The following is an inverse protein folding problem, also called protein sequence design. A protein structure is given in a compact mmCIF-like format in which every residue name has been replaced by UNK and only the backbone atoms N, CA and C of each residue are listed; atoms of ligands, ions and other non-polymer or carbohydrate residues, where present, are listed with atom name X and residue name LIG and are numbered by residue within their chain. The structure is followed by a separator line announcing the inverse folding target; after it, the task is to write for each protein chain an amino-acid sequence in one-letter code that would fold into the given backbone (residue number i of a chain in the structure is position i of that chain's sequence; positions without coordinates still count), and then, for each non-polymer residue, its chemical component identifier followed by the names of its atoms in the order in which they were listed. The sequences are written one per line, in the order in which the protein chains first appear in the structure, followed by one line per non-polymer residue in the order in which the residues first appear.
data_IF_082204756304
#
_entry.id   IF_082204756304
#
_cell.length_a   1.000
_cell.length_b   1.000
_cell.length_c   1.000
_cell.angle_alpha   90.00
_cell.angle_beta   90.00
_cell.angle_gamma   90.00
#
_symmetry.space_group_name_H-M   'P 1'
#
loop_
_entity.id
_entity.type
_entity.pdbx_description
1 polymer ?
#
# COMPACT_ATOMS: atom_id res chain seq x y z
N UNK A 1 -17.97 12.85 23.59
CA UNK A 1 -17.92 13.26 22.00
C UNK A 1 -16.10 13.42 21.34
N UNK A 2 -16.46 12.56 19.91
CA UNK A 2 -14.89 12.56 19.68
C UNK A 2 -15.28 13.47 18.38
N UNK A 3 -14.40 14.47 17.99
CA UNK A 3 -13.93 15.02 16.33
C UNK A 3 -13.61 14.10 15.75
N UNK A 4 -13.74 13.27 14.42
CA UNK A 4 -13.44 12.72 13.46
C UNK A 4 -13.76 13.54 12.20
N UNK A 5 -11.73 13.41 11.45
CA UNK A 5 -11.89 14.07 10.17
C UNK A 5 -12.15 13.02 9.30
N UNK A 6 -13.34 13.54 8.25
CA UNK A 6 -13.81 12.80 7.63
C UNK A 6 -12.56 12.28 6.12
N UNK A 7 -11.83 11.60 6.04
CA UNK A 7 -11.27 11.42 4.99
C UNK A 7 -11.71 11.94 3.43
N UNK A 8 -12.72 12.11 2.93
CA UNK A 8 -13.45 12.54 1.70
C UNK A 8 -13.21 13.49 1.39
N UNK A 9 -14.20 14.48 2.59
CA UNK A 9 -14.09 15.79 2.27
C UNK A 9 -13.26 17.07 3.60
N UNK A 10 -12.38 16.38 4.41
CA UNK A 10 -11.90 17.07 4.84
C UNK A 10 -12.38 18.00 6.35
N UNK A 11 -13.65 17.14 6.33
CA UNK A 11 -15.18 17.96 7.46
C UNK A 11 -14.99 17.11 8.05
N UNK A 12 -14.71 17.99 9.24
CA UNK A 12 -14.90 17.57 10.70
C UNK A 12 -16.04 17.05 11.36
N UNK A 13 -16.79 16.24 12.13
CA UNK A 13 -17.86 15.25 12.38
C UNK A 13 -17.74 14.89 13.52
N UNK A 14 -18.48 15.33 14.37
CA UNK A 14 -18.71 15.01 15.83
C UNK A 14 -19.50 13.66 16.39
N UNK A 15 -19.30 12.24 16.44
CA UNK A 15 -19.77 11.33 17.24
C UNK A 15 -19.79 11.55 18.66
N UNK A 16 -20.91 10.41 19.13
CA UNK A 16 -20.88 10.42 20.75
C UNK A 16 -19.54 8.93 21.16
N UNK A 17 -19.20 8.92 22.11
CA UNK A 17 -18.11 8.36 22.30
C UNK A 17 -18.50 6.69 22.14
N UNK A 18 -19.56 6.57 22.13
CA UNK A 18 -20.64 5.09 22.23
C UNK A 18 -20.62 4.61 20.89
N UNK A 19 -20.31 6.01 19.57
CA UNK A 19 -21.21 5.16 18.19
C UNK A 19 -19.86 5.01 17.71
N UNK A 20 -20.53 3.21 17.40
CA UNK A 20 -19.64 2.07 16.75
C UNK A 20 -20.39 1.70 15.31
N UNK A 21 -19.78 1.62 14.31
CA UNK A 21 -20.87 1.51 13.39
C UNK A 21 -19.83 2.37 11.86
N UNK A 22 -20.79 1.49 10.82
CA UNK A 22 -20.88 2.71 9.20
C UNK A 22 -21.90 3.55 9.51
N UNK A 23 -21.40 4.75 8.85
CA UNK A 23 -22.11 6.00 9.42
C UNK A 23 -22.09 6.90 7.84
N UNK A 24 -22.95 7.67 7.31
CA UNK A 24 -22.79 8.42 6.33
C UNK A 24 -22.21 9.83 6.79
N UNK A 25 -21.29 9.75 6.31
CA UNK A 25 -20.46 11.29 6.38
C UNK A 25 -21.52 12.75 5.43
N UNK A 26 -22.04 13.71 7.08
CA UNK A 26 -22.96 14.63 6.15
C UNK A 26 -22.97 15.66 5.27
N UNK A 27 -21.28 15.61 4.98
CA UNK A 27 -20.76 16.26 4.29
C UNK A 27 -20.93 16.23 2.73
N UNK A 28 -20.41 15.33 2.40
CA UNK A 28 -19.79 14.20 1.17
C UNK A 28 -20.65 13.01 1.17
N UNK A 29 -21.67 12.58 1.55
CA UNK A 29 -22.49 11.19 1.38
C UNK A 29 -21.51 9.97 2.18
N UNK A 30 -20.10 10.26 2.15
CA UNK A 30 -18.85 9.02 1.90
C UNK A 30 -19.20 8.20 3.10
N UNK A 31 -18.97 6.73 2.90
CA UNK A 31 -18.98 6.36 4.35
C UNK A 31 -17.85 6.09 5.40
N UNK A 32 -18.29 6.44 6.66
CA UNK A 32 -16.89 6.40 7.29
C UNK A 32 -17.45 5.01 8.46
N UNK A 33 -16.68 4.84 9.35
CA UNK A 33 -16.94 4.16 10.22
C UNK A 33 -16.54 5.05 11.68
N UNK A 34 -17.53 4.58 12.78
CA UNK A 34 -17.43 5.03 13.74
C UNK A 34 -16.72 3.82 14.77
N UNK A 35 -15.78 4.24 16.01
CA UNK A 35 -15.17 3.13 16.39
C UNK A 35 -13.61 2.80 16.56
N UNK A 36 -13.10 2.86 17.91
CA UNK A 36 -11.42 3.23 17.81
C UNK A 36 -10.39 2.67 16.86
N UNK A 37 -10.19 4.00 15.95
CA UNK A 37 -9.62 3.62 14.72
C UNK A 37 -8.33 3.32 14.66
N UNK A 38 -8.13 2.24 14.74
CA UNK A 38 -6.72 1.85 14.26
C UNK A 38 -6.83 1.23 13.14
N UNK A 39 -7.75 0.70 11.88
CA UNK A 39 -8.00 -0.33 11.79
C UNK A 39 -8.69 0.13 9.87
N UNK A 40 -7.72 0.73 9.18
CA UNK A 40 -7.57 0.75 8.12
C UNK A 40 -6.65 1.45 7.05
N UNK A 41 -5.66 1.84 8.29
CA UNK A 41 -4.49 2.49 7.46
C UNK A 41 -3.43 1.20 7.53
N UNK A 42 -3.57 0.86 8.61
CA UNK A 42 -2.27 -0.38 8.62
C UNK A 42 -2.41 -1.59 7.42
N UNK A 43 -4.10 -1.88 6.77
CA UNK A 43 -4.31 -2.83 5.92
C UNK A 43 -3.83 -2.08 4.55
N UNK A 44 -4.15 -1.10 3.88
CA UNK A 44 -3.26 -0.58 2.63
C UNK A 44 -1.84 -0.02 3.19
N UNK A 45 -1.45 0.03 3.60
CA UNK A 45 0.19 0.45 3.82
C UNK A 45 0.82 -1.05 3.94
N UNK A 46 0.59 -2.05 4.54
CA UNK A 46 0.92 -3.25 4.36
C UNK A 46 0.70 -3.95 2.89
N UNK A 47 -0.65 -3.97 2.67
CA UNK A 47 -0.39 -4.20 1.13
C UNK A 47 0.82 -3.88 0.15
N UNK A 48 0.25 -2.19 0.60
CA UNK A 48 1.50 -1.27 -0.70
C UNK A 48 2.94 -1.81 -0.15
N UNK A 49 3.37 -1.84 0.99
CA UNK A 49 5.00 -2.25 1.18
C UNK A 49 5.33 -3.94 0.81
N UNK A 50 4.23 -4.54 1.38
CA UNK A 50 4.03 -6.36 0.73
C UNK A 50 4.32 -6.02 -1.16
N UNK A 51 3.73 -5.33 -1.57
CA UNK A 51 3.68 -5.50 -3.14
C UNK A 51 4.92 -4.87 -3.57
N UNK A 52 5.52 -3.66 -3.05
CA UNK A 52 6.75 -2.90 -3.57
C UNK A 52 7.78 -4.03 -3.22
N UNK A 53 7.89 -4.58 -2.29
CA UNK A 53 9.13 -5.72 -1.53
C UNK A 53 9.33 -6.78 -2.13
N UNK A 54 7.96 -7.80 -2.90
CA UNK A 54 7.84 -8.79 -3.70
C UNK A 54 8.32 -7.99 -5.44
N UNK A 55 7.77 -7.04 -5.68
CA UNK A 55 8.67 -6.26 -7.06
C UNK A 55 10.00 -6.27 -7.34
N UNK A 56 10.48 -5.45 -6.57
CA UNK A 56 11.52 -5.44 -5.67
C UNK A 56 12.85 -7.24 -6.12
N UNK A 57 12.38 -7.70 -5.33
CA UNK A 57 12.45 -9.08 -5.40
C UNK A 57 12.67 -9.54 -6.15
N UNK A 58 11.71 -9.75 -7.20
CA UNK A 58 11.34 -10.21 -8.64
C UNK A 58 12.59 -9.56 -9.38
N UNK A 59 12.81 -7.92 -9.31
CA UNK A 59 13.69 -7.33 -10.49
C UNK A 59 15.29 -7.61 -10.31
N UNK A 60 15.78 -7.86 -8.70
CA UNK A 60 16.58 -8.26 -8.12
C UNK A 60 17.29 -9.53 -8.48
N UNK A 61 16.12 -10.42 -8.37
CA UNK A 61 16.13 -12.13 -9.01
C UNK A 61 16.34 -12.02 -10.64
N UNK A 62 15.79 -11.38 -11.32
CA UNK A 62 15.68 -11.39 -12.60
C UNK A 62 17.26 -10.48 -13.04
N UNK A 63 17.50 -9.37 -12.42
CA UNK A 63 18.87 -8.85 -13.01
C UNK A 63 19.96 -9.71 -12.56
N UNK A 64 19.86 -10.26 -11.69
CA UNK A 64 20.97 -11.51 -11.05
C UNK A 64 21.23 -12.50 -11.91
N UNK A 65 19.72 -13.14 -12.10
CA UNK A 65 20.07 -14.38 -14.05
C UNK A 65 20.64 -13.69 -15.03
N UNK A 66 20.40 -12.60 -15.27
CA UNK A 66 20.79 -11.91 -16.65
C UNK A 66 21.66 -11.89 -16.63
N UNK A 67 23.05 -11.05 -15.41
CA UNK A 67 24.03 -11.13 -15.09
C UNK A 67 24.54 -12.51 -14.95
N UNK A 68 24.24 -13.88 -14.13
CA UNK A 68 24.75 -14.84 -14.53
C UNK A 68 24.72 -15.55 -15.74
N UNK A 69 23.23 -15.50 -16.39
CA UNK A 69 23.36 -15.68 -17.40
C UNK A 69 23.53 -15.23 -18.51
N UNK A 70 23.86 -14.28 -18.38
CA UNK A 70 25.17 -13.24 -19.75
C UNK A 70 26.40 -13.90 -20.45
N UNK A 71 26.97 -14.62 -19.40
CA UNK A 71 28.12 -15.43 -19.86
C UNK A 71 27.80 -16.77 -20.73
N UNK A 72 26.87 -16.98 -21.31
CA UNK A 72 26.89 -17.63 -21.91
C UNK A 72 26.97 -17.40 -23.79
N UNK A 73 28.71 -17.31 -24.07
CA UNK A 73 28.56 -17.09 -25.51
C UNK A 73 28.58 -15.39 -26.06
N UNK A 74 29.40 -14.87 -26.02
CA UNK A 74 29.86 -14.38 -27.23
C UNK A 74 31.41 -14.87 -27.69
N UNK A 75 31.01 -15.92 -28.35
CA UNK A 75 32.63 -16.04 -29.51
C UNK A 75 32.71 -15.23 -30.55
N UNK A 76 34.26 -14.88 -30.82
CA UNK A 76 34.78 -15.17 -31.93
C UNK A 76 36.06 -15.15 -31.71
N UNK A 77 37.04 -15.99 -32.33
CA UNK A 77 38.35 -16.02 -31.76
C UNK A 77 39.28 -15.24 -31.48
N UNK A 78 40.21 -15.61 -30.70
CA UNK A 78 42.00 -15.06 -31.19
C UNK A 78 42.70 -15.95 -30.03
N UNK A 79 43.85 -16.43 -29.98
CA UNK A 79 44.65 -17.09 -31.41
C UNK A 79 45.55 -18.12 -31.12
N UNK A 80 46.72 -18.91 -31.34
CA UNK A 80 47.68 -18.43 -32.09
C UNK A 80 48.61 -19.50 -31.75
#
# INVERSE_FOLDING_TARGET
MVIVQCHHCKGDVEFDDDADGEYSCPHCDGLLYAGNQEIKYSDFMIKLKIQIFIFFFVIIFFGVLLLLGGKSCTGTGCGG
#
